data_IF_824830375135
#
_entry.id   IF_824830375135
#
_cell.length_a   1.000
_cell.length_b   1.000
_cell.length_c   1.000
_cell.angle_alpha   90.00
_cell.angle_beta   90.00
_cell.angle_gamma   90.00
#
_symmetry.space_group_name_H-M   'P 1'
#
loop_
_entity.id
_entity.type
_entity.pdbx_description
1 polymer ?
2 non-polymer ?
3 non-polymer ?
4 non-polymer ?
5 non-polymer ?
6 water ?
#
# COMPACT_ATOMS: atom_id res chain seq x y z
N UNK A 4 11.22 -19.51 -0.93
CA UNK A 4 12.24 -18.43 -0.67
C UNK A 4 11.62 -17.05 -0.82
N UNK A 5 10.58 -16.77 -0.04
CA UNK A 5 9.94 -15.47 -0.12
C UNK A 5 9.77 -14.90 1.26
N UNK A 6 10.76 -14.13 1.70
CA UNK A 6 10.69 -13.51 3.00
C UNK A 6 10.46 -12.01 2.93
N UNK A 7 9.48 -11.55 3.71
CA UNK A 7 9.10 -10.15 3.74
C UNK A 7 9.17 -9.65 5.16
N UNK A 8 9.70 -8.45 5.35
CA UNK A 8 9.78 -7.88 6.68
C UNK A 8 8.75 -6.76 6.73
N UNK A 9 7.53 -7.12 7.12
CA UNK A 9 6.45 -6.14 7.17
C UNK A 9 6.39 -5.42 8.50
N UNK A 10 6.72 -4.14 8.48
CA UNK A 10 6.67 -3.34 9.70
C UNK A 10 5.41 -2.51 9.68
N UNK A 11 4.40 -2.93 10.41
CA UNK A 11 3.15 -2.21 10.43
C UNK A 11 2.39 -2.37 11.72
N UNK A 12 1.26 -1.69 11.83
CA UNK A 12 0.48 -1.74 13.04
C UNK A 12 -0.33 -3.01 13.09
N UNK A 13 -0.65 -3.41 14.32
CA UNK A 13 -1.45 -4.60 14.59
C UNK A 13 -2.63 -4.21 15.47
N UNK A 14 -3.77 -4.84 15.21
CA UNK A 14 -4.98 -4.65 16.01
C UNK A 14 -5.42 -6.05 16.45
N UNK A 15 -5.98 -6.14 17.64
CA UNK A 15 -6.44 -7.40 18.14
C UNK A 15 -7.59 -7.86 17.25
N UNK A 16 -8.50 -6.94 16.97
CA UNK A 16 -9.67 -7.24 16.14
C UNK A 16 -9.57 -6.48 14.85
N UNK A 17 -10.17 -7.00 13.80
CA UNK A 17 -10.18 -6.23 12.58
C UNK A 17 -9.00 -6.41 11.68
N UNK A 18 -9.05 -5.75 10.52
CA UNK A 18 -7.99 -5.84 9.54
C UNK A 18 -7.46 -4.52 9.03
N UNK A 19 -6.35 -4.10 9.62
CA UNK A 19 -5.74 -2.86 9.21
C UNK A 19 -4.25 -3.06 9.45
N UNK A 20 -3.39 -2.39 8.70
CA UNK A 20 -1.96 -2.57 8.93
C UNK A 20 -1.50 -4.02 8.71
N UNK A 21 -0.61 -4.52 9.57
CA UNK A 21 -0.08 -5.88 9.45
C UNK A 21 -1.12 -6.97 9.41
N UNK A 22 -2.27 -6.73 10.02
CA UNK A 22 -3.33 -7.73 10.00
C UNK A 22 -3.95 -7.81 8.59
N UNK A 23 -3.71 -6.78 7.80
CA UNK A 23 -4.28 -6.73 6.46
C UNK A 23 -3.27 -7.14 5.41
N UNK A 24 -1.99 -7.19 5.78
CA UNK A 24 -0.99 -7.57 4.81
C UNK A 24 -0.39 -8.95 5.00
N UNK A 25 -0.56 -9.51 6.17
CA UNK A 25 -0.02 -10.83 6.48
C UNK A 25 -0.81 -12.00 5.91
N UNK A 26 -2.05 -12.17 6.32
CA UNK A 26 -2.84 -13.28 5.80
C UNK A 26 -2.71 -13.42 4.30
N UNK A 27 -2.88 -12.34 3.55
CA UNK A 27 -2.75 -12.43 2.10
C UNK A 27 -1.39 -13.01 1.72
N UNK A 28 -0.35 -12.22 1.97
CA UNK A 28 1.02 -12.63 1.65
C UNK A 28 1.36 -14.04 2.12
N UNK A 29 0.56 -14.60 3.02
CA UNK A 29 0.82 -15.96 3.45
C UNK A 29 0.07 -16.96 2.56
N UNK A 30 -1.22 -16.76 2.35
CA UNK A 30 -1.96 -17.70 1.50
C UNK A 30 -1.34 -17.77 0.11
N UNK A 31 -0.57 -16.75 -0.22
CA UNK A 31 0.12 -16.68 -1.51
C UNK A 31 1.60 -17.06 -1.33
N UNK A 32 1.82 -17.80 -0.25
CA UNK A 32 3.11 -18.47 0.09
C UNK A 32 4.28 -17.57 0.57
N UNK A 33 4.09 -16.30 0.86
CA UNK A 33 5.26 -15.50 1.34
C UNK A 33 5.47 -15.73 2.83
N UNK A 34 6.71 -16.04 3.18
CA UNK A 34 7.10 -16.18 4.59
C UNK A 34 7.15 -14.77 5.14
N UNK A 35 6.13 -14.40 5.87
CA UNK A 35 6.03 -13.03 6.39
C UNK A 35 6.47 -12.90 7.85
N UNK A 36 7.53 -12.14 8.01
CA UNK A 36 8.00 -11.76 9.35
C UNK A 36 7.35 -10.41 9.63
N UNK A 37 6.53 -10.39 10.65
CA UNK A 37 5.76 -9.17 10.96
C UNK A 37 6.16 -8.53 12.30
N UNK A 38 6.50 -7.26 12.20
CA UNK A 38 6.84 -6.41 13.36
C UNK A 38 5.68 -5.45 13.58
N UNK A 39 4.97 -5.61 14.69
CA UNK A 39 3.85 -4.75 15.00
C UNK A 39 4.29 -3.37 15.53
N UNK A 40 4.20 -2.35 14.69
CA UNK A 40 4.57 -1.01 15.12
C UNK A 40 3.67 -0.48 16.24
N UNK A 41 2.51 -1.10 16.44
CA UNK A 41 1.59 -0.72 17.53
C UNK A 41 0.64 -1.88 17.73
N UNK A 42 0.03 -1.98 18.91
CA UNK A 42 -0.98 -3.02 19.17
C UNK A 42 -2.14 -2.35 19.87
N UNK A 43 -3.23 -2.13 19.13
CA UNK A 43 -4.46 -1.51 19.61
C UNK A 43 -5.55 -2.53 19.50
N UNK A 44 -6.65 -2.28 20.20
CA UNK A 44 -7.75 -3.20 20.15
C UNK A 44 -8.42 -3.24 18.78
N UNK A 45 -8.63 -2.09 18.18
CA UNK A 45 -9.29 -2.00 16.88
C UNK A 45 -8.77 -0.78 16.19
N UNK A 46 -9.07 -0.58 14.90
CA UNK A 46 -8.52 0.62 14.25
C UNK A 46 -9.13 1.87 14.86
N UNK A 47 -8.43 3.00 14.70
CA UNK A 47 -8.90 4.25 15.29
C UNK A 47 -10.20 4.82 14.71
N UNK A 48 -10.81 4.08 13.80
CA UNK A 48 -12.05 4.53 13.20
C UNK A 48 -13.23 4.22 14.07
N UNK A 49 -13.05 3.33 15.04
CA UNK A 49 -14.14 2.96 15.93
C UNK A 49 -14.37 4.10 16.91
N UNK A 50 -15.49 4.10 17.62
CA UNK A 50 -15.73 5.16 18.58
C UNK A 50 -14.57 5.21 19.57
N UNK A 51 -14.26 4.09 20.18
CA UNK A 51 -13.17 4.01 21.15
C UNK A 51 -12.03 3.16 20.58
N UNK A 52 -10.90 3.19 21.29
CA UNK A 52 -9.73 2.41 20.95
C UNK A 52 -8.70 2.54 22.04
N UNK A 53 -8.16 1.42 22.46
CA UNK A 53 -7.13 1.39 23.49
C UNK A 53 -5.99 0.52 23.01
N UNK A 54 -4.78 0.96 23.34
CA UNK A 54 -3.65 0.21 22.87
C UNK A 54 -2.32 0.84 23.24
N UNK A 55 -1.23 0.29 22.70
CA UNK A 55 0.13 0.77 23.00
C UNK A 55 0.89 0.91 21.68
N UNK A 56 1.92 1.72 21.69
CA UNK A 56 2.73 1.93 20.49
C UNK A 56 4.16 1.55 20.77
N UNK A 57 4.83 1.11 19.74
CA UNK A 57 6.23 0.75 19.86
C UNK A 57 7.06 1.97 19.50
N UNK A 58 7.97 2.37 20.37
CA UNK A 58 8.80 3.51 20.08
C UNK A 58 10.03 3.11 19.30
N UNK A 59 10.80 4.11 18.89
CA UNK A 59 11.99 3.90 18.08
C UNK A 59 13.00 2.95 18.72
N UNK A 60 13.16 3.02 20.04
CA UNK A 60 14.13 2.16 20.71
C UNK A 60 13.69 0.72 20.62
N UNK A 61 12.43 0.50 20.99
CA UNK A 61 11.81 -0.82 21.00
C UNK A 61 11.90 -1.48 19.64
N UNK A 62 11.62 -0.72 18.59
CA UNK A 62 11.71 -1.24 17.24
C UNK A 62 13.14 -1.70 17.01
N UNK A 63 14.07 -0.94 17.55
CA UNK A 63 15.48 -1.22 17.41
C UNK A 63 15.81 -2.57 18.04
N UNK A 64 15.43 -2.68 19.30
CA UNK A 64 15.65 -3.89 20.09
C UNK A 64 15.34 -5.13 19.27
N UNK A 65 14.25 -5.09 18.52
CA UNK A 65 13.88 -6.23 17.70
C UNK A 65 14.80 -6.38 16.49
N UNK A 66 15.13 -5.28 15.83
CA UNK A 66 16.00 -5.44 14.69
C UNK A 66 17.22 -6.23 15.16
N UNK A 67 17.92 -5.67 16.14
CA UNK A 67 19.10 -6.32 16.69
C UNK A 67 18.86 -7.79 16.91
N UNK A 68 17.71 -8.10 17.48
CA UNK A 68 17.37 -9.47 17.75
C UNK A 68 17.68 -10.33 16.55
N UNK A 69 17.10 -9.95 15.43
CA UNK A 69 17.29 -10.74 14.21
C UNK A 69 18.72 -10.68 13.75
N UNK A 70 19.44 -9.68 14.25
CA UNK A 70 20.82 -9.52 13.88
C UNK A 70 21.66 -10.55 14.58
N UNK A 71 21.62 -10.50 15.90
CA UNK A 71 22.39 -11.43 16.70
C UNK A 71 22.24 -12.86 16.24
N UNK A 72 21.07 -13.21 15.71
CA UNK A 72 20.84 -14.58 15.24
C UNK A 72 21.04 -14.78 13.73
N UNK A 73 21.71 -13.83 13.09
CA UNK A 73 21.98 -13.90 11.65
C UNK A 73 20.81 -14.37 10.81
N UNK A 74 19.71 -13.65 10.92
CA UNK A 74 18.53 -13.98 10.15
C UNK A 74 17.89 -12.69 9.71
N UNK A 75 18.73 -11.67 9.58
CA UNK A 75 18.31 -10.34 9.18
C UNK A 75 18.50 -10.18 7.68
N UNK A 76 18.11 -11.21 6.95
CA UNK A 76 18.23 -11.19 5.50
C UNK A 76 16.89 -11.43 4.81
N UNK A 77 16.28 -10.38 4.25
CA UNK A 77 15.01 -10.54 3.57
C UNK A 77 15.04 -10.18 2.09
N UNK A 78 13.98 -10.56 1.39
CA UNK A 78 13.83 -10.26 -0.04
C UNK A 78 13.11 -8.91 -0.12
N UNK A 79 11.93 -8.83 0.47
CA UNK A 79 11.13 -7.62 0.47
C UNK A 79 10.95 -7.08 1.88
N UNK A 80 10.77 -5.77 1.96
CA UNK A 80 10.54 -5.06 3.21
C UNK A 80 9.33 -4.20 2.92
N UNK A 81 8.28 -4.36 3.73
CA UNK A 81 7.05 -3.63 3.49
C UNK A 81 6.63 -2.73 4.63
N UNK A 82 6.39 -1.44 4.34
CA UNK A 82 5.95 -0.50 5.38
C UNK A 82 4.75 0.36 4.94
N UNK A 83 4.03 0.89 5.91
CA UNK A 83 2.89 1.69 5.58
C UNK A 83 2.70 2.86 6.51
N UNK A 84 1.55 2.86 7.20
CA UNK A 84 1.16 3.91 8.14
C UNK A 84 2.02 3.98 9.39
N UNK A 85 2.62 5.15 9.60
CA UNK A 85 3.47 5.41 10.76
C UNK A 85 3.09 6.81 11.22
N UNK A 86 3.12 7.02 12.53
CA UNK A 86 2.78 8.33 13.05
C UNK A 86 4.01 9.07 13.61
N UNK A 87 5.00 8.31 14.08
CA UNK A 87 6.22 8.88 14.64
C UNK A 87 7.29 9.12 13.57
N UNK A 88 7.80 10.34 13.53
CA UNK A 88 8.82 10.71 12.56
C UNK A 88 10.09 9.93 12.89
N UNK A 89 10.42 9.92 14.17
CA UNK A 89 11.59 9.24 14.65
C UNK A 89 11.54 7.76 14.31
N UNK A 90 10.35 7.18 14.42
CA UNK A 90 10.19 5.76 14.13
C UNK A 90 10.51 5.49 12.67
N UNK A 91 9.92 6.27 11.79
CA UNK A 91 10.13 6.08 10.36
C UNK A 91 11.62 6.13 10.01
N UNK A 92 12.33 7.03 10.67
CA UNK A 92 13.75 7.18 10.44
C UNK A 92 14.41 5.82 10.64
N UNK A 93 14.30 5.34 11.87
CA UNK A 93 14.85 4.04 12.25
C UNK A 93 14.66 3.07 11.08
N UNK A 94 13.41 2.98 10.68
CA UNK A 94 12.98 2.07 9.60
C UNK A 94 13.82 2.23 8.36
N UNK A 95 14.36 3.42 8.13
CA UNK A 95 15.20 3.61 6.95
C UNK A 95 16.57 2.98 7.19
N UNK A 96 17.18 3.33 8.31
CA UNK A 96 18.47 2.77 8.65
C UNK A 96 18.43 1.27 8.38
N UNK A 97 17.38 0.64 8.90
CA UNK A 97 17.19 -0.80 8.77
C UNK A 97 17.17 -1.22 7.32
N UNK A 98 16.18 -0.73 6.58
CA UNK A 98 16.06 -1.08 5.17
C UNK A 98 17.39 -0.92 4.46
N UNK A 99 18.18 0.06 4.90
CA UNK A 99 19.48 0.33 4.33
C UNK A 99 20.41 -0.86 4.60
N UNK A 100 20.76 -1.06 5.87
CA UNK A 100 21.63 -2.16 6.23
C UNK A 100 21.14 -3.40 5.50
N UNK A 101 19.84 -3.59 5.54
CA UNK A 101 19.22 -4.76 4.93
C UNK A 101 19.40 -4.92 3.43
N UNK A 102 19.66 -3.81 2.74
CA UNK A 102 19.85 -3.85 1.29
C UNK A 102 21.26 -4.27 0.93
N UNK A 103 22.21 -3.86 1.76
CA UNK A 103 23.60 -4.21 1.56
C UNK A 103 23.66 -5.70 1.83
N UNK A 104 22.75 -6.16 2.68
CA UNK A 104 22.68 -7.56 3.03
C UNK A 104 22.19 -8.36 1.82
N UNK A 105 21.30 -7.77 1.02
CA UNK A 105 20.76 -8.43 -0.18
C UNK A 105 20.46 -7.41 -1.27
N UNK A 106 21.30 -7.37 -2.31
CA UNK A 106 21.08 -6.41 -3.39
C UNK A 106 19.65 -6.36 -3.92
N UNK A 107 19.14 -7.52 -4.35
CA UNK A 107 17.80 -7.63 -4.89
C UNK A 107 16.71 -7.41 -3.84
N UNK A 108 16.98 -6.50 -2.90
CA UNK A 108 16.00 -6.19 -1.86
C UNK A 108 15.03 -5.15 -2.40
N UNK A 109 13.75 -5.50 -2.44
CA UNK A 109 12.76 -4.57 -2.92
C UNK A 109 12.07 -3.97 -1.72
N UNK A 110 12.08 -2.64 -1.63
CA UNK A 110 11.42 -1.97 -0.53
C UNK A 110 10.07 -1.44 -1.00
N UNK A 111 9.00 -2.11 -0.60
CA UNK A 111 7.66 -1.70 -1.00
C UNK A 111 7.13 -0.73 0.04
N UNK A 112 6.94 0.52 -0.36
CA UNK A 112 6.51 1.57 0.56
C UNK A 112 5.24 2.32 0.22
N UNK A 113 4.28 2.35 1.14
CA UNK A 113 3.02 3.07 0.95
C UNK A 113 3.15 4.31 1.79
N UNK A 114 3.50 5.42 1.17
CA UNK A 114 3.70 6.73 1.81
C UNK A 114 2.45 7.31 2.38
N UNK A 115 1.92 6.66 3.40
CA UNK A 115 0.67 7.11 4.01
C UNK A 115 0.77 8.46 4.70
N UNK A 116 0.08 9.47 4.16
CA UNK A 116 0.08 10.81 4.77
C UNK A 116 -1.31 11.42 4.93
N UNK A 117 -2.21 11.13 4.00
CA UNK A 117 -3.55 11.68 4.11
C UNK A 117 -4.45 11.45 2.90
N UNK A 118 -5.70 11.89 3.01
CA UNK A 118 -6.64 11.73 1.91
C UNK A 118 -7.08 13.09 1.34
N UNK A 119 -7.60 13.06 0.11
CA UNK A 119 -8.03 14.27 -0.55
C UNK A 119 -9.44 14.13 -1.09
N UNK A 120 -9.91 15.18 -1.76
CA UNK A 120 -11.23 15.20 -2.36
C UNK A 120 -11.49 16.53 -3.10
N UNK A 121 -11.01 16.58 -4.34
CA UNK A 121 -11.16 17.72 -5.22
C UNK A 121 -10.26 18.90 -4.83
N UNK A 122 -9.45 18.69 -3.80
CA UNK A 122 -8.57 19.74 -3.33
C UNK A 122 -8.68 19.80 -1.82
N UNK A 123 -9.87 19.49 -1.32
CA UNK A 123 -10.11 19.49 0.12
C UNK A 123 -9.43 18.27 0.74
N UNK A 124 -8.11 18.32 0.78
CA UNK A 124 -7.33 17.25 1.36
C UNK A 124 -6.62 17.80 2.58
N UNK A 125 -5.99 16.93 3.36
CA UNK A 125 -5.26 17.33 4.55
C UNK A 125 -4.64 16.09 5.13
N UNK A 126 -3.44 16.22 5.69
CA UNK A 126 -2.77 15.07 6.27
C UNK A 126 -3.45 14.62 7.57
N UNK A 127 -3.38 13.32 7.86
CA UNK A 127 -3.94 12.81 9.09
C UNK A 127 -2.81 12.23 9.91
N UNK A 128 -1.61 12.69 9.61
CA UNK A 128 -0.38 12.32 10.33
C UNK A 128 0.35 13.65 10.51
N UNK A 129 1.27 13.73 11.49
CA UNK A 129 2.00 14.99 11.69
C UNK A 129 2.70 15.46 10.41
N UNK A 130 2.69 16.76 10.15
CA UNK A 130 3.32 17.29 8.94
C UNK A 130 4.82 17.08 8.93
N UNK A 131 5.41 16.93 10.12
CA UNK A 131 6.85 16.71 10.20
C UNK A 131 7.25 15.40 9.52
N UNK A 132 6.32 14.75 8.84
CA UNK A 132 6.62 13.49 8.16
C UNK A 132 6.86 13.69 6.68
N UNK A 133 6.14 14.63 6.10
CA UNK A 133 6.31 14.93 4.68
C UNK A 133 7.79 15.06 4.29
N UNK A 134 8.57 15.76 5.11
CA UNK A 134 10.00 15.95 4.82
C UNK A 134 10.79 14.64 4.73
N UNK A 135 10.53 13.73 5.68
CA UNK A 135 11.23 12.45 5.74
C UNK A 135 10.92 11.59 4.55
N UNK A 136 9.63 11.41 4.29
CA UNK A 136 9.22 10.60 3.15
C UNK A 136 9.85 11.15 1.89
N UNK A 137 9.69 12.44 1.68
CA UNK A 137 10.25 13.09 0.49
C UNK A 137 11.78 12.99 0.45
N UNK A 138 12.44 13.38 1.53
CA UNK A 138 13.91 13.37 1.59
C UNK A 138 14.62 12.07 1.92
N UNK A 139 14.15 11.36 2.95
CA UNK A 139 14.75 10.11 3.37
C UNK A 139 14.12 8.83 2.84
N UNK A 140 12.84 8.60 3.18
CA UNK A 140 12.16 7.38 2.78
C UNK A 140 11.98 7.09 1.28
N UNK A 141 11.23 7.92 0.57
CA UNK A 141 11.00 7.66 -0.86
C UNK A 141 12.27 7.41 -1.68
N UNK A 142 13.34 8.13 -1.38
CA UNK A 142 14.59 7.95 -2.11
C UNK A 142 15.07 6.49 -2.12
N UNK A 143 14.74 5.73 -1.10
CA UNK A 143 15.20 4.35 -1.03
C UNK A 143 14.16 3.29 -1.40
N UNK A 144 12.90 3.68 -1.56
CA UNK A 144 11.83 2.74 -1.88
C UNK A 144 11.94 2.31 -3.33
N UNK A 145 11.46 1.12 -3.65
CA UNK A 145 11.55 0.63 -5.02
C UNK A 145 10.17 0.38 -5.62
N UNK A 146 9.13 0.60 -4.82
CA UNK A 146 7.73 0.44 -5.24
C UNK A 146 6.81 1.22 -4.32
N UNK A 147 6.41 2.42 -4.71
CA UNK A 147 5.51 3.21 -3.89
C UNK A 147 4.08 3.22 -4.45
N UNK A 148 3.10 3.38 -3.57
CA UNK A 148 1.69 3.39 -3.96
C UNK A 148 0.98 4.54 -3.24
N UNK A 149 1.16 5.77 -3.72
CA UNK A 149 0.53 6.94 -3.10
C UNK A 149 -0.83 7.28 -3.61
N UNK A 150 -1.50 8.12 -2.82
CA UNK A 150 -2.81 8.69 -3.15
C UNK A 150 -2.57 9.73 -4.23
N UNK A 151 -3.63 10.34 -4.69
CA UNK A 151 -3.43 11.44 -5.62
C UNK A 151 -2.87 12.57 -4.78
N UNK A 152 -3.47 12.69 -3.62
CA UNK A 152 -3.10 13.67 -2.61
C UNK A 152 -1.63 13.46 -2.23
N UNK A 153 -1.36 12.27 -1.77
CA UNK A 153 -0.01 11.89 -1.33
C UNK A 153 1.00 12.13 -2.43
N UNK A 154 0.70 11.78 -3.67
CA UNK A 154 1.67 11.98 -4.73
C UNK A 154 1.81 13.48 -4.99
N UNK A 155 0.71 14.21 -4.85
CA UNK A 155 0.77 15.64 -5.06
C UNK A 155 1.72 16.25 -4.02
N UNK A 156 1.61 15.76 -2.79
CA UNK A 156 2.43 16.27 -1.68
C UNK A 156 3.91 16.01 -1.84
N UNK A 157 4.25 14.80 -2.24
CA UNK A 157 5.64 14.47 -2.42
C UNK A 157 6.31 15.27 -3.52
N UNK A 158 5.59 15.41 -4.64
CA UNK A 158 6.08 16.13 -5.80
C UNK A 158 5.87 17.63 -5.65
N UNK A 159 4.95 17.98 -4.78
CA UNK A 159 4.68 19.39 -4.57
C UNK A 159 3.92 19.94 -5.75
N UNK A 160 3.34 19.05 -6.56
CA UNK A 160 2.60 19.48 -7.74
C UNK A 160 1.18 18.93 -7.83
N UNK A 161 0.23 19.82 -8.12
CA UNK A 161 -1.17 19.42 -8.23
C UNK A 161 -1.56 18.84 -9.58
N UNK A 162 -2.33 17.77 -9.55
CA UNK A 162 -2.78 17.08 -10.75
C UNK A 162 -4.13 17.53 -11.28
N UNK A 163 -4.20 17.92 -12.55
CA UNK A 163 -5.46 18.38 -13.15
C UNK A 163 -5.91 17.48 -14.28
N UNK A 164 -4.94 16.97 -15.03
CA UNK A 164 -5.23 16.11 -16.15
C UNK A 164 -4.52 14.79 -15.99
N UNK A 165 -4.82 13.88 -16.90
CA UNK A 165 -4.21 12.56 -16.89
C UNK A 165 -2.77 12.71 -17.26
N UNK A 166 -2.51 13.63 -18.18
CA UNK A 166 -1.18 13.87 -18.66
C UNK A 166 -0.36 14.42 -17.54
N UNK A 167 -0.95 15.32 -16.76
CA UNK A 167 -0.20 15.92 -15.65
C UNK A 167 0.11 14.80 -14.68
N UNK A 168 -0.78 13.83 -14.60
CA UNK A 168 -0.58 12.69 -13.70
C UNK A 168 0.68 11.94 -14.10
N UNK A 169 0.69 11.47 -15.35
CA UNK A 169 1.81 10.72 -15.85
C UNK A 169 3.09 11.49 -15.60
N UNK A 170 2.98 12.81 -15.57
CA UNK A 170 4.15 13.65 -15.35
C UNK A 170 4.51 13.79 -13.89
N UNK A 171 3.56 13.46 -13.03
CA UNK A 171 3.80 13.54 -11.59
C UNK A 171 4.44 12.23 -11.19
N UNK A 172 4.10 11.18 -11.94
CA UNK A 172 4.66 9.86 -11.69
C UNK A 172 6.09 9.86 -12.16
N UNK A 173 6.38 10.59 -13.23
CA UNK A 173 7.74 10.65 -13.73
C UNK A 173 8.63 11.35 -12.72
N UNK A 174 8.08 12.36 -12.06
CA UNK A 174 8.82 13.11 -11.06
C UNK A 174 9.11 12.15 -9.91
N UNK A 175 8.25 11.15 -9.75
CA UNK A 175 8.44 10.19 -8.68
C UNK A 175 9.62 9.27 -9.05
N UNK A 176 9.52 8.65 -10.22
CA UNK A 176 10.56 7.78 -10.72
C UNK A 176 11.91 8.45 -10.54
N UNK A 177 11.95 9.75 -10.78
CA UNK A 177 13.18 10.53 -10.67
C UNK A 177 13.53 10.79 -9.22
N UNK A 178 12.82 10.10 -8.35
CA UNK A 178 13.05 10.21 -6.92
C UNK A 178 13.65 8.91 -6.41
N UNK A 179 13.43 7.86 -7.18
CA UNK A 179 14.00 6.57 -6.82
C UNK A 179 13.20 5.36 -7.28
N UNK A 180 11.99 5.20 -6.77
CA UNK A 180 11.14 4.07 -7.14
C UNK A 180 10.91 3.84 -8.63
N UNK A 181 11.19 2.62 -9.08
CA UNK A 181 11.00 2.24 -10.48
C UNK A 181 9.58 1.76 -10.70
N UNK A 182 8.80 1.79 -9.63
CA UNK A 182 7.41 1.41 -9.71
C UNK A 182 6.60 2.39 -8.90
N UNK A 183 5.59 2.98 -9.54
CA UNK A 183 4.72 3.95 -8.90
C UNK A 183 3.30 3.68 -9.35
N UNK A 184 2.40 3.54 -8.39
CA UNK A 184 1.01 3.28 -8.72
C UNK A 184 0.16 4.19 -7.89
N UNK A 185 -0.54 5.10 -8.54
CA UNK A 185 -1.41 5.99 -7.82
C UNK A 185 -2.69 5.18 -7.76
N UNK A 186 -2.87 4.55 -6.61
CA UNK A 186 -3.99 3.68 -6.37
C UNK A 186 -5.39 4.21 -6.66
N UNK A 187 -5.56 5.53 -6.73
CA UNK A 187 -6.89 6.11 -7.04
C UNK A 187 -6.85 7.63 -7.22
N UNK A 188 -7.64 8.12 -8.17
CA UNK A 188 -7.68 9.55 -8.50
C UNK A 188 -9.06 10.18 -8.60
N UNK A 189 -9.05 11.50 -8.63
CA UNK A 189 -10.27 12.30 -8.74
C UNK A 189 -10.58 12.53 -10.20
N UNK A 190 -9.63 12.18 -11.05
CA UNK A 190 -9.79 12.35 -12.48
C UNK A 190 -10.97 11.54 -12.96
N UNK A 191 -11.84 12.19 -13.72
CA UNK A 191 -13.01 11.49 -14.21
C UNK A 191 -12.55 10.39 -15.16
N UNK A 192 -12.97 9.16 -14.88
CA UNK A 192 -12.60 8.02 -15.70
C UNK A 192 -13.47 8.00 -16.95
N UNK A 193 -12.89 7.58 -18.08
CA UNK A 193 -13.65 7.53 -19.34
C UNK A 193 -14.86 6.61 -19.31
N UNK A 194 -15.36 6.32 -18.11
CA UNK A 194 -16.51 5.46 -17.96
C UNK A 194 -17.50 5.94 -16.90
N UNK A 195 -17.39 7.20 -16.50
CA UNK A 195 -18.33 7.73 -15.53
C UNK A 195 -17.96 7.77 -14.08
N UNK A 196 -18.61 8.68 -13.35
CA UNK A 196 -18.39 8.86 -11.93
C UNK A 196 -18.52 7.56 -11.14
N UNK A 197 -19.15 6.55 -11.74
CA UNK A 197 -19.35 5.27 -11.08
C UNK A 197 -18.07 4.51 -10.87
N UNK A 198 -17.07 4.84 -11.67
CA UNK A 198 -15.81 4.15 -11.53
C UNK A 198 -14.75 4.96 -10.79
N UNK A 199 -13.60 4.32 -10.58
CA UNK A 199 -12.45 4.92 -9.93
C UNK A 199 -11.24 4.67 -10.82
N UNK A 200 -10.49 5.72 -11.13
CA UNK A 200 -9.33 5.58 -11.98
C UNK A 200 -8.05 5.44 -11.16
N UNK A 201 -7.13 4.60 -11.61
CA UNK A 201 -5.89 4.43 -10.89
C UNK A 201 -4.84 4.50 -11.97
N UNK A 202 -3.63 4.91 -11.61
CA UNK A 202 -2.54 5.02 -12.60
C UNK A 202 -1.22 4.37 -12.19
N UNK A 203 -0.66 3.57 -13.11
CA UNK A 203 0.61 2.90 -12.85
C UNK A 203 1.69 3.23 -13.86
N UNK A 204 2.94 3.15 -13.43
CA UNK A 204 4.07 3.47 -14.30
C UNK A 204 5.37 2.82 -13.84
N UNK A 205 5.93 1.93 -14.67
CA UNK A 205 7.18 1.27 -14.33
C UNK A 205 8.38 1.61 -15.22
N UNK A 206 9.52 1.87 -14.58
CA UNK A 206 10.75 2.25 -15.26
C UNK A 206 11.73 1.08 -15.35
N UNK A 207 12.06 0.65 -16.57
CA UNK A 207 12.98 -0.46 -16.73
C UNK A 207 14.25 0.11 -17.37
N UNK A 208 15.40 -0.49 -17.09
CA UNK A 208 16.68 -0.06 -17.65
C UNK A 208 16.98 -0.81 -18.95
N UNK A 209 17.19 -0.06 -20.02
CA UNK A 209 17.45 -0.65 -21.33
C UNK A 209 18.88 -1.16 -21.44
N UNK A 210 19.10 -2.22 -22.22
CA UNK A 210 20.44 -2.80 -22.40
C UNK A 210 21.45 -1.87 -23.06
N UNK A 211 21.05 -0.63 -23.35
CA UNK A 211 21.97 0.34 -23.94
C UNK A 211 21.95 1.65 -23.14
N UNK A 212 21.53 1.55 -21.88
CA UNK A 212 21.49 2.69 -20.99
C UNK A 212 20.30 3.60 -21.22
N UNK A 213 19.52 3.31 -22.25
CA UNK A 213 18.36 4.12 -22.60
C UNK A 213 17.20 3.97 -21.62
N UNK A 214 16.04 4.49 -22.01
CA UNK A 214 14.86 4.46 -21.16
C UNK A 214 13.66 3.72 -21.73
N UNK A 215 13.05 2.90 -20.90
CA UNK A 215 11.87 2.16 -21.30
C UNK A 215 10.90 2.50 -20.18
N UNK A 216 9.66 2.86 -20.52
CA UNK A 216 8.68 3.22 -19.49
C UNK A 216 7.26 2.75 -19.81
N UNK A 217 6.82 1.68 -19.17
CA UNK A 217 5.46 1.21 -19.42
C UNK A 217 4.53 2.07 -18.56
N UNK A 218 3.29 2.23 -19.00
CA UNK A 218 2.33 3.02 -18.25
C UNK A 218 0.97 2.37 -18.39
N UNK A 219 0.13 2.47 -17.35
CA UNK A 219 -1.19 1.86 -17.42
C UNK A 219 -2.29 2.66 -16.75
N UNK A 220 -3.51 2.17 -16.90
CA UNK A 220 -4.67 2.81 -16.32
C UNK A 220 -5.76 1.79 -16.14
N UNK A 221 -6.17 1.59 -14.90
CA UNK A 221 -7.22 0.65 -14.62
C UNK A 221 -8.34 1.44 -13.97
N UNK A 222 -9.52 1.19 -14.43
CA UNK A 222 -10.71 1.80 -13.88
C UNK A 222 -11.44 0.72 -13.14
N UNK A 223 -11.62 0.92 -11.86
CA UNK A 223 -12.28 -0.06 -11.01
C UNK A 223 -13.67 0.41 -10.66
N UNK A 224 -14.59 -0.50 -10.50
CA UNK A 224 -15.94 -0.09 -10.19
C UNK A 224 -15.97 0.36 -8.74
N UNK A 225 -16.40 1.59 -8.48
CA UNK A 225 -16.46 2.09 -7.11
C UNK A 225 -17.52 1.37 -6.26
N UNK A 226 -17.36 1.46 -4.94
CA UNK A 226 -18.28 0.84 -3.99
C UNK A 226 -18.61 1.92 -2.98
N UNK A 227 -19.91 2.19 -2.81
CA UNK A 227 -20.36 3.26 -1.93
C UNK A 227 -20.24 3.08 -0.43
N UNK A 228 -19.00 3.10 0.07
CA UNK A 228 -18.74 2.96 1.49
C UNK A 228 -17.34 3.41 1.89
N UNK A 229 -17.17 3.68 3.18
CA UNK A 229 -15.89 4.12 3.76
C UNK A 229 -15.17 2.91 4.33
N UNK A 230 -14.13 2.48 3.62
CA UNK A 230 -13.38 1.31 4.01
C UNK A 230 -12.00 1.61 4.57
N UNK A 231 -11.73 1.07 5.76
CA UNK A 231 -10.44 1.24 6.40
C UNK A 231 -9.63 -0.04 6.16
N UNK A 232 -8.38 0.11 5.70
CA UNK A 232 -7.53 -1.05 5.44
C UNK A 232 -7.15 -1.35 4.00
N UNK A 233 -8.00 -0.95 3.07
CA UNK A 233 -7.76 -1.20 1.65
C UNK A 233 -6.41 -0.70 1.22
N UNK A 234 -5.88 0.31 1.89
CA UNK A 234 -4.59 0.82 1.47
C UNK A 234 -3.54 -0.22 1.69
N UNK A 235 -3.62 -0.88 2.85
CA UNK A 235 -2.70 -1.93 3.26
C UNK A 235 -2.86 -3.23 2.44
N UNK A 236 -4.10 -3.67 2.26
CA UNK A 236 -4.36 -4.88 1.50
C UNK A 236 -3.85 -4.77 0.09
N UNK A 237 -3.95 -3.57 -0.45
CA UNK A 237 -3.49 -3.32 -1.80
C UNK A 237 -1.98 -3.48 -1.93
N UNK A 238 -1.25 -2.74 -1.09
CA UNK A 238 0.21 -2.78 -1.11
C UNK A 238 0.70 -4.21 -0.94
N UNK A 239 0.04 -4.96 -0.06
CA UNK A 239 0.47 -6.34 0.14
C UNK A 239 0.43 -7.07 -1.19
N UNK A 240 -0.79 -7.33 -1.67
CA UNK A 240 -0.99 -8.04 -2.91
C UNK A 240 -0.17 -7.51 -4.08
N UNK A 241 -0.07 -6.19 -4.21
CA UNK A 241 0.72 -5.66 -5.31
C UNK A 241 2.11 -6.27 -5.18
N UNK A 242 2.65 -6.27 -3.97
CA UNK A 242 3.96 -6.85 -3.70
C UNK A 242 3.98 -8.34 -4.10
N UNK A 243 2.89 -9.01 -3.81
CA UNK A 243 2.79 -10.41 -4.14
C UNK A 243 2.91 -10.53 -5.65
N UNK A 244 1.85 -10.09 -6.33
CA UNK A 244 1.78 -10.17 -7.77
C UNK A 244 2.90 -9.55 -8.57
N UNK A 245 3.56 -8.52 -8.07
CA UNK A 245 4.64 -7.95 -8.85
C UNK A 245 5.89 -8.77 -8.66
N UNK A 246 5.74 -9.93 -8.02
CA UNK A 246 6.87 -10.84 -7.81
C UNK A 246 6.77 -11.93 -8.86
N UNK A 247 5.53 -12.28 -9.20
CA UNK A 247 5.26 -13.29 -10.21
C UNK A 247 5.49 -12.68 -11.58
N UNK A 248 5.18 -11.40 -11.72
CA UNK A 248 5.34 -10.72 -12.99
C UNK A 248 6.31 -9.57 -12.82
N UNK A 249 7.56 -9.89 -12.44
CA UNK A 249 8.62 -8.91 -12.23
C UNK A 249 8.72 -7.79 -13.28
N UNK A 250 8.09 -7.99 -14.43
CA UNK A 250 8.15 -6.99 -15.48
C UNK A 250 6.84 -6.78 -16.22
N UNK A 251 5.76 -6.62 -15.47
CA UNK A 251 4.46 -6.40 -16.08
C UNK A 251 3.53 -5.66 -15.15
N UNK A 252 3.92 -4.43 -14.85
CA UNK A 252 3.14 -3.56 -13.98
C UNK A 252 1.69 -3.62 -14.43
N UNK A 253 1.48 -4.13 -15.63
CA UNK A 253 0.16 -4.27 -16.23
C UNK A 253 -0.55 -5.52 -15.71
N UNK A 254 0.13 -6.65 -15.86
CA UNK A 254 -0.41 -7.94 -15.44
C UNK A 254 -0.69 -7.97 -13.94
N UNK A 255 0.29 -7.48 -13.18
CA UNK A 255 0.16 -7.45 -11.74
C UNK A 255 -1.08 -6.67 -11.28
N UNK A 256 -1.04 -5.37 -11.51
CA UNK A 256 -2.11 -4.48 -11.11
C UNK A 256 -3.46 -5.06 -11.44
N UNK A 257 -3.53 -5.81 -12.52
CA UNK A 257 -4.80 -6.38 -12.91
C UNK A 257 -5.31 -7.33 -11.85
N UNK A 258 -4.42 -8.21 -11.41
CA UNK A 258 -4.78 -9.19 -10.39
C UNK A 258 -5.02 -8.52 -9.04
N UNK A 259 -4.11 -7.61 -8.69
CA UNK A 259 -4.14 -6.84 -7.44
C UNK A 259 -5.49 -6.14 -7.24
N UNK A 260 -5.97 -5.49 -8.30
CA UNK A 260 -7.25 -4.77 -8.26
C UNK A 260 -8.46 -5.72 -8.24
N UNK A 261 -8.41 -6.71 -9.12
CA UNK A 261 -9.49 -7.68 -9.24
C UNK A 261 -9.87 -8.22 -7.86
N UNK A 262 -8.87 -8.67 -7.11
CA UNK A 262 -9.11 -9.22 -5.78
C UNK A 262 -9.63 -8.17 -4.84
N UNK A 263 -9.04 -7.00 -4.92
CA UNK A 263 -9.48 -5.89 -4.09
C UNK A 263 -10.98 -5.75 -4.27
N UNK A 264 -11.41 -5.98 -5.50
CA UNK A 264 -12.83 -5.90 -5.82
C UNK A 264 -13.59 -7.02 -5.11
N UNK A 265 -13.16 -8.24 -5.36
CA UNK A 265 -13.82 -9.40 -4.75
C UNK A 265 -13.98 -9.26 -3.24
N UNK A 266 -12.93 -8.78 -2.60
CA UNK A 266 -12.92 -8.59 -1.15
C UNK A 266 -13.95 -7.55 -0.76
N UNK A 267 -13.83 -6.37 -1.37
CA UNK A 267 -14.72 -5.27 -1.06
C UNK A 267 -16.19 -5.58 -1.31
N UNK A 268 -16.47 -6.26 -2.41
CA UNK A 268 -17.83 -6.60 -2.74
C UNK A 268 -18.41 -7.58 -1.74
N UNK A 269 -17.62 -8.58 -1.33
CA UNK A 269 -18.13 -9.55 -0.36
C UNK A 269 -18.21 -8.89 1.01
N UNK A 270 -17.34 -7.91 1.22
CA UNK A 270 -17.31 -7.22 2.49
C UNK A 270 -18.56 -6.37 2.61
N UNK A 271 -18.74 -5.44 1.67
CA UNK A 271 -19.89 -4.55 1.70
C UNK A 271 -21.19 -5.33 1.87
N UNK A 272 -21.28 -6.48 1.21
CA UNK A 272 -22.47 -7.29 1.30
C UNK A 272 -22.70 -7.78 2.73
N UNK A 273 -21.84 -8.67 3.21
CA UNK A 273 -22.00 -9.18 4.57
C UNK A 273 -22.21 -8.02 5.52
N UNK A 274 -21.60 -6.88 5.19
CA UNK A 274 -21.69 -5.70 6.02
C UNK A 274 -23.09 -5.09 5.97
N UNK A 275 -23.63 -5.04 4.76
CA UNK A 275 -24.93 -4.46 4.50
C UNK A 275 -25.98 -5.45 4.98
N UNK A 276 -25.67 -6.73 4.84
CA UNK A 276 -26.58 -7.77 5.25
C UNK A 276 -26.77 -7.79 6.76
N UNK A 277 -26.07 -6.90 7.46
CA UNK A 277 -26.21 -6.86 8.91
C UNK A 277 -26.79 -5.52 9.39
N UNK A 278 -27.46 -4.81 8.48
CA UNK A 278 -28.06 -3.50 8.77
C UNK A 278 -29.17 -3.21 7.76
N UNK A 279 -29.53 -4.26 7.05
CA UNK A 279 -30.54 -4.22 5.98
C UNK A 279 -31.74 -3.34 6.35
N UNK A 280 -32.27 -2.72 5.29
CA UNK A 280 -33.46 -1.86 5.30
C UNK A 280 -33.38 -0.64 6.24
N UNK A 281 -32.55 0.36 5.86
CA UNK A 281 -32.59 1.68 6.55
C UNK A 281 -31.36 2.10 7.41
N UNK A 282 -30.33 1.31 7.59
CA UNK A 282 -29.21 1.79 8.46
C UNK A 282 -27.86 1.75 7.74
N UNK A 283 -27.07 2.79 8.03
CA UNK A 283 -25.72 2.89 7.49
C UNK A 283 -24.83 1.92 8.25
N UNK A 284 -24.08 1.07 7.54
CA UNK A 284 -23.19 0.10 8.18
C UNK A 284 -22.14 0.75 9.08
N UNK A 285 -21.96 0.20 10.27
CA UNK A 285 -20.97 0.75 11.21
C UNK A 285 -19.55 0.32 10.76
N UNK A 286 -18.51 1.00 11.27
CA UNK A 286 -17.13 0.63 10.88
C UNK A 286 -16.78 -0.74 11.45
N UNK A 287 -17.59 -1.16 12.41
CA UNK A 287 -17.41 -2.46 13.06
C UNK A 287 -18.00 -3.56 12.19
N UNK A 288 -18.77 -3.17 11.18
CA UNK A 288 -19.41 -4.12 10.28
C UNK A 288 -18.77 -4.04 8.89
N UNK A 289 -17.99 -3.00 8.68
CA UNK A 289 -17.34 -2.83 7.40
C UNK A 289 -15.96 -3.47 7.35
N UNK A 290 -15.48 -3.96 8.50
CA UNK A 290 -14.15 -4.61 8.57
C UNK A 290 -14.04 -5.52 7.38
N UNK A 291 -12.83 -5.76 6.90
CA UNK A 291 -12.67 -6.61 5.71
C UNK A 291 -12.89 -8.09 5.98
N UNK A 292 -13.71 -8.72 5.16
CA UNK A 292 -13.98 -10.15 5.28
C UNK A 292 -12.80 -10.82 4.59
N UNK A 293 -11.69 -10.90 5.31
CA UNK A 293 -10.45 -11.45 4.78
C UNK A 293 -10.51 -12.95 4.65
N UNK A 294 -10.66 -13.60 5.80
CA UNK A 294 -10.74 -15.04 5.85
C UNK A 294 -11.69 -15.53 4.79
N UNK A 295 -12.90 -15.00 4.80
CA UNK A 295 -13.93 -15.40 3.86
C UNK A 295 -13.56 -15.20 2.42
N UNK A 296 -12.52 -14.41 2.15
CA UNK A 296 -12.13 -14.13 0.79
C UNK A 296 -10.85 -14.76 0.33
N UNK A 297 -10.30 -15.64 1.16
CA UNK A 297 -9.05 -16.30 0.79
C UNK A 297 -9.11 -16.85 -0.63
N UNK A 298 -10.24 -17.51 -0.92
CA UNK A 298 -10.50 -18.13 -2.21
C UNK A 298 -10.14 -17.24 -3.40
N UNK A 299 -10.36 -15.94 -3.21
CA UNK A 299 -10.10 -14.97 -4.26
C UNK A 299 -8.69 -14.41 -4.24
N UNK A 300 -8.19 -14.17 -3.03
CA UNK A 300 -6.85 -13.62 -2.87
C UNK A 300 -5.81 -14.45 -3.62
N UNK A 301 -6.08 -15.75 -3.71
CA UNK A 301 -5.16 -16.65 -4.38
C UNK A 301 -5.51 -16.85 -5.85
N UNK A 302 -6.79 -17.07 -6.14
CA UNK A 302 -7.24 -17.27 -7.52
C UNK A 302 -8.14 -16.09 -7.89
N UNK A 303 -7.53 -14.91 -8.09
CA UNK A 303 -8.28 -13.69 -8.44
C UNK A 303 -8.89 -13.78 -9.81
N UNK A 304 -10.21 -13.60 -9.89
CA UNK A 304 -10.86 -13.63 -11.19
C UNK A 304 -10.71 -12.25 -11.75
N UNK A 305 -9.77 -12.11 -12.68
CA UNK A 305 -9.49 -10.84 -13.30
C UNK A 305 -10.74 -10.25 -13.93
N UNK A 306 -11.30 -9.25 -13.25
CA UNK A 306 -12.50 -8.58 -13.74
C UNK A 306 -12.24 -7.09 -13.98
N UNK A 307 -11.09 -6.81 -14.60
CA UNK A 307 -10.65 -5.46 -14.93
C UNK A 307 -9.70 -5.54 -16.12
N UNK A 308 -9.31 -4.39 -16.66
CA UNK A 308 -8.41 -4.39 -17.81
C UNK A 308 -7.45 -3.20 -17.81
N UNK A 309 -6.16 -3.50 -17.77
CA UNK A 309 -5.16 -2.44 -17.77
C UNK A 309 -5.01 -1.85 -19.17
N UNK A 310 -4.98 -0.54 -19.24
CA UNK A 310 -4.83 0.15 -20.51
C UNK A 310 -3.45 0.80 -20.50
N UNK A 311 -2.61 0.42 -21.44
CA UNK A 311 -1.26 0.97 -21.52
C UNK A 311 -1.28 2.44 -21.91
N UNK A 312 -0.24 3.18 -21.54
CA UNK A 312 -0.14 4.60 -21.83
C UNK A 312 -1.47 5.31 -21.68
#
# INVERSE_FOLDING_TARGET
MEEECRVLSIQSHVVRGYVGNRAATFPLQVLGFEVDAVNSVQFSNHTGYSHWKGQVLNSDELQELYDGLKLNHVNQYDYVLTGYTRDKSFLAMVVDIVQELKQQNPRLVYVCDPVMGDQRNGEGAMYVPDDLLPVYREKVVPVADIITPNQFEAELLTGRKIHSQEEALEVMDMLHSMGPDTVVITSSNLLSPRGSDYLMALGSQRTRAPDGSVVTQRIRMEMHKVDAVFVGTGDLFAAMLLAWTHKHPNNLKVACEKTVSAMHHVLQRTIKCAKAKSGEGVKPSPAQLELRMVQSKKDIESPEIVVQATVL
#
